data_IF_714344221603
#
_entry.id   IF_714344221603
#
_cell.length_a   1.000
_cell.length_b   1.000
_cell.length_c   1.000
_cell.angle_alpha   90.00
_cell.angle_beta   90.00
_cell.angle_gamma   90.00
#
_symmetry.space_group_name_H-M   'P 1'
#
loop_
_entity.id
_entity.type
_entity.pdbx_description
1 polymer ?
#
# COMPACT_ATOMS: atom_id res chain seq x y z
N UNK A 1 25.85 11.83 32.94
CA UNK A 1 24.53 11.93 32.13
C UNK A 1 25.64 12.32 30.69
N UNK A 2 25.12 11.68 29.83
CA UNK A 2 25.83 11.67 28.55
C UNK A 2 24.51 11.91 27.55
N UNK A 3 24.52 12.97 26.50
CA UNK A 3 23.65 13.26 25.55
C UNK A 3 24.39 13.29 24.37
N UNK A 4 23.09 12.15 24.14
CA UNK A 4 22.96 11.48 22.80
C UNK A 4 22.57 12.53 21.61
N UNK A 5 23.55 13.37 20.86
CA UNK A 5 22.71 15.03 19.89
C UNK A 5 22.13 14.10 18.58
N UNK A 6 21.17 13.65 18.41
CA UNK A 6 20.80 12.71 17.57
C UNK A 6 21.27 14.04 16.27
N UNK A 7 22.26 13.38 15.54
CA UNK A 7 22.07 14.53 13.84
C UNK A 7 21.33 14.58 13.02
N UNK A 8 20.47 15.23 12.77
CA UNK A 8 19.49 15.43 11.83
C UNK A 8 20.13 15.12 10.70
N UNK A 9 19.97 14.37 9.87
CA UNK A 9 20.67 14.40 8.27
C UNK A 9 19.32 15.12 7.55
N UNK A 10 19.99 16.31 6.83
CA UNK A 10 18.70 16.95 6.17
C UNK A 10 18.79 16.29 5.13
N UNK A 11 18.04 15.24 4.93
CA UNK A 11 17.53 14.37 3.76
C UNK A 11 17.25 15.17 2.95
N UNK A 12 18.21 15.34 1.68
CA UNK A 12 17.53 16.26 -0.12
C UNK A 12 16.35 15.64 -0.20
N UNK A 13 15.31 15.81 0.17
CA UNK A 13 14.13 15.71 -0.88
C UNK A 13 14.45 15.99 -2.05
N UNK A 14 14.51 15.10 -2.99
CA UNK A 14 14.04 15.08 -4.28
C UNK A 14 12.46 15.37 -4.65
N UNK A 15 12.59 16.87 -5.46
CA UNK A 15 11.52 17.44 -5.69
C UNK A 15 11.08 16.94 -6.94
N UNK A 16 10.15 15.69 -7.03
CA UNK A 16 9.76 14.98 -8.32
C UNK A 16 8.25 15.93 -8.39
N UNK A 17 7.72 16.44 -9.57
CA UNK A 17 6.79 17.54 -9.77
C UNK A 17 5.75 16.20 -9.50
N UNK A 18 4.21 16.73 -9.61
CA UNK A 18 3.21 15.94 -9.37
C UNK A 18 2.76 14.58 -10.75
N UNK A 19 3.03 15.57 -11.94
CA UNK A 19 2.79 14.70 -13.32
C UNK A 19 3.79 13.79 -13.93
N UNK A 20 4.99 13.87 -13.17
CA UNK A 20 5.94 12.78 -13.01
C UNK A 20 5.67 11.88 -12.52
N UNK A 21 5.02 11.79 -11.08
CA UNK A 21 4.86 10.92 -10.33
C UNK A 21 3.48 10.05 -11.05
N UNK A 22 2.40 10.92 -10.92
CA UNK A 22 1.50 10.78 -12.17
C UNK A 22 1.49 9.78 -13.15
N UNK A 23 2.48 10.10 -13.69
CA UNK A 23 3.05 9.16 -15.30
C UNK A 23 3.67 8.12 -14.69
N UNK A 24 4.39 7.96 -13.53
CA UNK A 24 4.69 6.36 -12.86
C UNK A 24 3.66 5.82 -12.19
N UNK A 25 2.64 6.08 -11.85
CA UNK A 25 1.45 5.56 -10.99
C UNK A 25 0.88 4.18 -12.28
N UNK A 26 0.82 5.09 -13.24
CA UNK A 26 -0.05 4.22 -14.45
C UNK A 26 0.87 2.85 -14.77
N UNK A 27 2.16 2.88 -14.57
CA UNK A 27 3.28 1.43 -14.72
C UNK A 27 2.98 0.73 -13.49
N UNK A 28 2.59 1.34 -12.53
CA UNK A 28 2.66 0.63 -10.84
C UNK A 28 0.86 0.18 -10.79
N UNK A 29 1.04 -1.21 -10.18
CA UNK A 29 -0.21 -1.50 -9.69
C UNK A 29 -1.21 -1.35 -8.79
N UNK A 30 -2.45 -1.01 -8.75
CA UNK A 30 -3.46 0.04 -7.62
C UNK A 30 -3.03 -0.69 -6.21
N UNK A 31 -2.88 -1.70 -6.43
CA UNK A 31 -2.27 -2.76 -5.24
C UNK A 31 -1.03 -1.81 -4.47
N UNK A 32 0.37 -2.03 -5.18
CA UNK A 32 1.12 -1.01 -4.67
C UNK A 32 1.37 0.24 -4.28
N UNK A 33 0.69 1.04 -5.24
CA UNK A 33 0.11 2.09 -4.71
C UNK A 33 -0.42 2.74 -3.85
N UNK A 34 -1.68 1.42 -3.09
CA UNK A 34 -2.42 2.40 -2.30
C UNK A 34 -1.93 1.47 -1.03
N UNK A 35 -1.22 0.24 -1.00
CA UNK A 35 -1.26 -0.75 0.20
C UNK A 35 0.31 -0.06 0.49
N UNK A 36 1.45 0.75 -0.30
CA UNK A 36 2.93 0.80 -0.01
C UNK A 36 3.34 2.10 -0.40
N UNK A 37 2.93 2.64 -1.54
CA UNK A 37 3.33 4.15 -1.83
C UNK A 37 2.50 5.36 -0.88
N UNK A 38 1.23 4.99 -1.07
CA UNK A 38 0.35 6.40 -0.34
C UNK A 38 0.96 5.91 1.53
N UNK A 39 1.35 5.09 2.17
CA UNK A 39 1.78 5.20 3.13
C UNK A 39 3.22 5.71 3.49
N UNK A 40 4.11 5.93 2.41
CA UNK A 40 5.07 6.31 2.58
C UNK A 40 5.05 7.81 3.19
N UNK A 41 4.48 9.07 3.23
CA UNK A 41 3.97 10.15 3.33
C UNK A 41 2.81 10.52 2.82
N UNK A 42 2.28 11.79 4.00
CA UNK A 42 0.66 12.25 3.52
C UNK A 42 1.09 13.04 1.53
N UNK A 43 2.25 13.41 1.31
CA UNK A 43 2.00 13.50 -0.05
C UNK A 43 1.77 12.54 -0.80
N UNK A 44 2.29 11.46 -0.58
CA UNK A 44 1.74 10.47 -1.61
C UNK A 44 0.64 9.98 -1.19
N UNK A 45 -0.16 9.82 -0.42
CA UNK A 45 -0.99 9.27 0.23
C UNK A 45 -2.31 10.48 -0.69
N UNK A 46 -2.48 11.72 -0.90
CA UNK A 46 -3.08 12.80 -1.27
C UNK A 46 -2.72 12.39 -3.04
N UNK A 47 -1.90 11.82 -3.25
CA UNK A 47 -1.63 11.84 -4.80
C UNK A 47 -2.48 10.91 -5.72
N UNK A 48 -2.22 9.68 -4.38
CA UNK A 48 -2.91 8.33 -4.80
C UNK A 48 -3.86 8.47 -4.97
N UNK A 49 -4.71 9.36 -3.87
CA UNK A 49 -6.04 9.18 -3.47
C UNK A 49 -6.55 9.63 -4.89
N UNK A 50 -5.99 11.31 -5.64
CA UNK A 50 -6.41 11.78 -6.89
C UNK A 50 -6.03 10.38 -8.21
N UNK A 51 -5.00 10.17 -8.28
CA UNK A 51 -5.06 9.20 -9.30
C UNK A 51 -5.78 7.78 -9.27
N UNK A 52 -6.48 7.44 -8.28
CA UNK A 52 -7.49 6.65 -8.00
C UNK A 52 -8.59 6.81 -8.78
N UNK A 53 -9.08 8.21 -8.07
CA UNK A 53 -10.20 8.82 -8.60
C UNK A 53 -10.47 9.32 -10.19
N UNK A 54 -9.32 9.55 -10.54
CA UNK A 54 -9.21 9.94 -11.96
C UNK A 54 -9.00 8.76 -12.72
N UNK A 55 -8.86 7.46 -12.58
CA UNK A 55 -8.98 6.90 -13.41
C UNK A 55 -9.57 5.56 -13.02
N UNK A 56 -10.11 5.81 -12.38
CA UNK A 56 -11.75 4.48 -11.98
C UNK A 56 -10.78 3.52 -10.74
N UNK A 57 -9.76 3.56 -10.82
CA UNK A 57 -9.18 2.08 -10.58
C UNK A 57 -9.26 1.11 -9.11
N UNK A 58 -9.75 0.06 -9.83
CA UNK A 58 -10.13 -0.72 -8.68
C UNK A 58 -8.67 -1.38 -8.33
N UNK A 59 -8.90 -1.40 -6.96
CA UNK A 59 -7.85 -2.59 -6.15
C UNK A 59 -8.08 -4.32 -6.76
N UNK A 60 -8.71 -4.66 -7.69
CA UNK A 60 -9.42 -5.72 -7.95
C UNK A 60 -9.90 -6.87 -6.57
N UNK A 61 -9.43 -8.24 -7.16
CA UNK A 61 -10.38 -9.42 -6.14
C UNK A 61 -8.64 -9.67 -4.95
N UNK A 62 -9.21 -9.36 -3.89
CA UNK A 62 -8.46 -9.43 -3.15
C UNK A 62 -8.61 -10.81 -1.98
N UNK A 63 -7.65 -11.20 -1.73
CA UNK A 63 -7.87 -12.05 -0.49
C UNK A 63 -7.05 -11.66 1.08
N UNK A 64 -7.54 -11.19 2.22
CA UNK A 64 -6.66 -11.73 3.22
C UNK A 64 -6.79 -12.69 4.26
N UNK A 65 -5.30 -13.56 3.79
CA UNK A 65 -5.13 -14.60 4.93
C UNK A 65 -5.03 -13.88 6.70
N UNK A 66 -5.27 -14.49 7.44
CA UNK A 66 -4.74 -14.26 8.57
C UNK A 66 -3.47 -15.20 8.98
N UNK A 67 -2.97 -15.18 9.82
CA UNK A 67 -1.73 -14.82 10.36
C UNK A 67 -1.87 -16.59 10.63
N UNK A 68 -1.33 -17.82 10.07
CA UNK A 68 -0.95 -19.05 10.10
C UNK A 68 -0.09 -19.48 10.92
N UNK A 69 1.04 -18.82 10.75
CA UNK A 69 2.14 -19.24 11.49
C UNK A 69 2.17 -19.09 12.80
N UNK A 70 2.85 -20.54 13.57
CA UNK A 70 3.29 -20.95 14.93
C UNK A 70 4.45 -20.02 14.28
N UNK A 71 5.44 -19.74 13.89
CA UNK A 71 6.60 -19.24 13.76
C UNK A 71 6.30 -17.55 13.63
N UNK A 72 5.00 -17.13 14.14
CA UNK A 72 4.98 -15.11 14.13
C UNK A 72 4.53 -14.69 12.73
N UNK A 73 4.63 -15.38 11.55
CA UNK A 73 4.31 -13.99 10.14
C UNK A 73 2.69 -13.87 10.09
N UNK A 74 2.55 -12.65 10.49
CA UNK A 74 0.73 -11.76 10.59
C UNK A 74 0.28 -11.92 9.26
N UNK A 75 -0.70 -10.99 9.39
CA UNK A 75 -1.74 -10.93 8.18
C UNK A 75 -0.75 -10.79 7.18
N UNK A 76 -1.91 -11.66 5.92
CA UNK A 76 -1.35 -11.21 4.65
C UNK A 76 -2.50 -10.81 3.45
N UNK A 77 -2.09 -9.83 2.75
CA UNK A 77 -2.42 -9.60 1.95
C UNK A 77 -2.43 -9.73 0.33
N UNK A 78 -3.15 -11.24 0.08
CA UNK A 78 -2.63 -11.94 -1.31
C UNK A 78 -3.40 -11.07 -2.70
N UNK A 79 -3.20 -10.74 -3.92
CA UNK A 79 -4.08 -10.56 -5.20
C UNK A 79 -3.82 -11.85 -5.87
N UNK A 80 -5.05 -12.75 -6.53
CA UNK A 80 -4.43 -13.32 -7.37
C UNK A 80 -5.58 -12.75 -8.84
N UNK A 81 -5.19 -13.32 -9.87
CA UNK A 81 -6.13 -13.43 -11.17
C UNK A 81 -6.22 -14.71 -11.87
N UNK A 82 -7.45 -15.13 -11.35
CA UNK A 82 -7.65 -16.41 -11.96
C UNK A 82 -7.63 -17.32 -10.82
N UNK A 83 -6.56 -18.27 -10.64
CA UNK A 83 -6.00 -19.17 -9.70
C UNK A 83 -4.29 -18.60 -9.80
N UNK A 84 -3.76 -18.00 -10.09
CA UNK A 84 -2.56 -17.36 -10.28
C UNK A 84 -2.01 -15.91 -9.06
N UNK A 85 -1.63 -16.48 -8.22
CA UNK A 85 -0.99 -15.54 -6.98
C UNK A 85 0.12 -14.22 -7.80
N UNK A 86 -0.61 -13.74 -7.63
CA UNK A 86 0.40 -12.41 -8.42
C UNK A 86 1.03 -11.60 -7.81
N UNK A 87 0.69 -10.99 -6.39
CA UNK A 87 0.96 -10.52 -5.18
C UNK A 87 0.66 -10.95 -3.82
N UNK A 88 1.56 -10.44 -3.27
CA UNK A 88 1.98 -10.77 -1.88
C UNK A 88 2.24 -9.42 -1.00
N UNK A 89 1.34 -9.21 0.05
CA UNK A 89 2.12 -7.92 0.74
C UNK A 89 1.57 -7.88 2.27
N UNK A 90 2.58 -7.67 2.87
CA UNK A 90 1.89 -8.27 4.29
C UNK A 90 1.32 -6.92 5.03
N UNK A 91 0.15 -7.26 5.97
CA UNK A 91 -0.54 -6.41 6.30
C UNK A 91 -0.04 -5.34 6.81
N UNK A 92 -0.53 -3.85 6.15
CA UNK A 92 -0.23 -2.45 6.76
C UNK A 92 -0.80 -2.31 8.19
N UNK A 93 0.26 -1.64 8.55
CA UNK A 93 0.77 -1.50 10.38
C UNK A 93 -0.22 0.35 10.79
N UNK A 94 -0.17 0.77 9.44
CA UNK A 94 -0.75 2.10 9.47
C UNK A 94 -2.15 1.94 8.98
N UNK A 95 -3.10 2.58 9.02
CA UNK A 95 -4.47 2.99 8.38
C UNK A 95 -4.18 3.21 7.17
N UNK A 96 -4.94 2.25 6.36
CA UNK A 96 -5.53 2.44 4.67
C UNK A 96 -5.31 4.31 4.83
N UNK A 97 -5.22 4.53 3.46
CA UNK A 97 -5.79 5.90 2.78
C UNK A 97 -7.99 5.79 3.22
N UNK A 98 -8.56 6.94 3.28
CA UNK A 98 -9.47 7.00 4.05
C UNK A 98 -10.42 6.94 2.67
N UNK A 99 -10.01 6.59 2.00
CA UNK A 99 -10.76 6.95 0.03
C UNK A 99 -10.29 5.44 -0.81
N UNK A 100 -9.57 4.36 0.28
CA UNK A 100 -9.32 2.70 -0.79
C UNK A 100 -10.66 2.58 -0.67
N UNK A 101 -11.93 2.99 -1.88
CA UNK A 101 -13.06 2.39 -2.08
C UNK A 101 -13.29 1.69 -3.02
N UNK A 102 -11.59 0.78 -3.84
CA UNK A 102 -11.97 -0.17 -4.58
C UNK A 102 -11.78 -1.08 -5.05
N UNK A 103 -12.41 -2.04 -4.08
CA UNK A 103 -12.38 -3.43 -3.54
C UNK A 103 -13.21 -3.90 -4.99
N UNK A 104 -13.22 -5.23 -6.22
CA UNK A 104 -13.72 -5.73 -6.42
C UNK A 104 -14.31 -6.96 -5.72
N UNK A 105 -13.66 -7.26 -4.96
CA UNK A 105 -14.22 -8.63 -3.75
C UNK A 105 -13.30 -8.62 -2.78
N UNK A 106 -13.84 -8.71 -1.44
CA UNK A 106 -12.78 -9.30 -0.33
C UNK A 106 -12.92 -10.46 0.15
N UNK A 107 -12.24 -11.48 0.73
CA UNK A 107 -12.46 -12.84 0.82
C UNK A 107 -11.76 -12.39 2.25
N UNK A 108 -12.75 -12.69 3.20
CA UNK A 108 -12.34 -13.06 4.85
C UNK A 108 -12.37 -14.49 5.33
N UNK A 109 -11.00 -15.37 5.20
CA UNK A 109 -10.89 -16.53 5.71
C UNK A 109 -11.23 -16.64 7.56
N UNK A 110 -11.86 -16.72 8.25
CA UNK A 110 -12.21 -17.27 9.77
C UNK A 110 -11.23 -18.66 9.50
N UNK A 111 -10.05 -19.01 10.01
CA UNK A 111 -10.00 -20.39 10.58
C UNK A 111 -9.76 -20.75 12.14
N UNK A 112 -10.81 -21.43 12.84
CA UNK A 112 -10.96 -22.00 13.71
C UNK A 112 -10.06 -22.92 14.51
#
# INVERSE_FOLDING_TARGET
MSTIRAKRRKLKTIFICDDVLFGIFKFCTPIYLGLKFALINFRFDTLVDAHFKLEEWSLGAMKIYPAFAKNGSGAQIVKYEGAILVQRLPMPQVSLPDKVICFKSIQLRQVN
#
